data_IF_682908276174
#
_entry.id   IF_682908276174
#
_cell.length_a   1.000
_cell.length_b   1.000
_cell.length_c   1.000
_cell.angle_alpha   90.00
_cell.angle_beta   90.00
_cell.angle_gamma   90.00
#
_symmetry.space_group_name_H-M   'P 1'
#
loop_
_entity.id
_entity.type
_entity.pdbx_description
1 polymer ?
#
# COMPACT_ATOMS: atom_id res chain seq x y z
N UNK A 1 5.59 -8.86 74.61
CA UNK A 1 4.68 -7.85 73.82
C UNK A 1 5.08 -6.89 72.82
N UNK A 2 5.75 -5.62 74.13
CA UNK A 2 6.31 -4.29 73.29
C UNK A 2 7.38 -4.70 72.45
N UNK A 3 8.40 -5.42 72.25
CA UNK A 3 9.48 -6.16 71.97
C UNK A 3 9.13 -6.50 70.24
N UNK A 4 8.47 -7.39 70.00
CA UNK A 4 7.86 -7.78 68.54
C UNK A 4 7.32 -6.92 67.78
N UNK A 5 6.59 -6.05 68.34
CA UNK A 5 5.83 -4.54 67.79
C UNK A 5 7.13 -3.62 67.35
N UNK A 6 8.55 -3.67 67.93
CA UNK A 6 9.14 -2.30 68.09
C UNK A 6 9.79 -3.01 66.34
N UNK A 7 10.44 -4.39 66.54
CA UNK A 7 11.21 -5.34 65.26
C UNK A 7 10.44 -4.71 64.44
N UNK A 8 9.13 -5.05 64.32
CA UNK A 8 8.29 -5.61 62.92
C UNK A 8 8.21 -3.67 62.28
N UNK A 9 8.52 -2.92 62.88
CA UNK A 9 8.10 -1.45 62.81
C UNK A 9 9.75 -1.57 61.77
N UNK A 10 10.72 -1.33 63.14
CA UNK A 10 12.05 -1.45 61.90
C UNK A 10 12.19 -2.17 60.80
N UNK A 11 11.67 -3.03 60.84
CA UNK A 11 12.09 -4.14 59.04
C UNK A 11 10.82 -3.16 58.26
N UNK A 12 9.71 -2.78 58.28
CA UNK A 12 9.05 -2.23 57.53
C UNK A 12 9.74 -0.92 57.33
N UNK A 13 10.01 -0.32 58.05
CA UNK A 13 11.06 1.38 57.59
C UNK A 13 12.17 1.27 56.80
N UNK A 14 13.04 0.09 57.19
CA UNK A 14 13.84 -0.07 56.43
C UNK A 14 14.07 -0.33 54.83
N UNK A 15 12.50 -1.66 54.83
CA UNK A 15 12.41 -2.09 53.68
C UNK A 15 11.47 -1.09 52.57
N UNK A 16 10.72 -0.54 53.18
CA UNK A 16 9.73 0.88 52.59
C UNK A 16 10.80 1.39 51.27
N UNK A 17 11.87 2.09 51.11
CA UNK A 17 12.13 2.72 50.03
C UNK A 17 12.92 1.45 48.83
N UNK A 18 13.07 0.37 48.86
CA UNK A 18 12.82 -0.90 48.43
C UNK A 18 11.92 -1.31 47.58
N UNK A 19 10.95 -1.10 48.68
CA UNK A 19 9.29 -1.98 48.45
C UNK A 19 8.93 -0.46 47.46
N UNK A 20 8.84 0.48 48.15
CA UNK A 20 8.44 1.74 46.64
C UNK A 20 9.51 2.19 45.63
N UNK A 21 10.45 1.55 45.50
CA UNK A 21 11.40 1.47 44.18
C UNK A 21 11.03 0.06 43.77
N UNK A 22 10.39 -0.87 44.09
CA UNK A 22 10.38 -2.08 43.25
C UNK A 22 8.42 -1.60 42.29
N UNK A 23 7.69 -1.01 43.52
CA UNK A 23 6.31 -0.92 43.04
C UNK A 23 6.31 0.53 41.98
N UNK A 24 7.17 1.70 42.21
CA UNK A 24 7.86 2.28 41.38
C UNK A 24 8.22 1.86 39.86
N UNK A 25 8.82 1.11 39.57
CA UNK A 25 9.34 -0.02 38.61
C UNK A 25 8.51 -0.64 38.05
N UNK A 26 7.56 -1.06 38.80
CA UNK A 26 6.18 -2.01 38.56
C UNK A 26 5.28 -1.05 37.40
N UNK A 27 5.17 -0.13 38.32
CA UNK A 27 4.29 0.87 37.63
C UNK A 27 4.86 1.86 36.55
N UNK A 28 5.86 2.17 36.41
CA UNK A 28 6.80 2.52 35.10
C UNK A 28 6.64 1.00 34.22
N UNK A 29 6.37 -0.19 34.42
CA UNK A 29 6.60 -1.25 33.91
C UNK A 29 4.97 -1.41 33.23
N UNK A 30 4.21 -1.22 34.23
CA UNK A 30 2.69 -1.32 33.94
C UNK A 30 2.42 0.31 33.23
N UNK A 31 3.08 1.31 32.93
CA UNK A 31 2.80 2.28 31.79
C UNK A 31 3.00 2.18 30.58
N UNK A 32 3.87 1.12 30.33
CA UNK A 32 3.83 0.73 28.88
C UNK A 32 2.46 -0.41 28.70
N UNK A 33 1.44 0.12 29.11
CA UNK A 33 0.22 -0.04 28.45
C UNK A 33 0.17 0.10 26.51
N UNK A 34 0.73 -1.30 26.44
CA UNK A 34 0.57 -1.14 24.37
C UNK A 34 -0.50 -0.15 23.61
N UNK A 35 -0.40 0.85 23.32
CA UNK A 35 -1.41 1.74 22.82
C UNK A 35 -2.08 0.71 21.83
N UNK A 36 -3.16 0.27 21.97
CA UNK A 36 -4.30 -0.45 21.23
C UNK A 36 -4.91 0.43 20.57
N UNK A 37 -5.31 0.47 19.54
CA UNK A 37 -6.53 1.36 18.75
C UNK A 37 -7.39 0.21 18.51
N UNK A 38 -8.40 0.73 18.85
CA UNK A 38 -9.49 -0.46 18.93
C UNK A 38 -10.13 -1.01 17.49
N UNK A 39 -10.21 -2.12 17.37
CA UNK A 39 -10.96 -2.92 16.03
C UNK A 39 -11.89 -1.95 15.93
N UNK A 40 -13.40 -2.13 15.98
CA UNK A 40 -14.47 -1.11 15.43
C UNK A 40 -13.58 0.93 15.13
N UNK A 41 -12.43 1.25 15.65
CA UNK A 41 -12.04 2.38 14.86
C UNK A 41 -11.41 1.55 13.47
N UNK A 42 -10.69 0.55 13.86
CA UNK A 42 -10.14 0.54 12.69
C UNK A 42 -10.96 0.33 11.41
N UNK A 43 -11.99 -0.77 11.78
CA UNK A 43 -13.39 -1.08 10.85
C UNK A 43 -13.59 0.30 10.12
N UNK A 44 -13.62 1.63 10.94
CA UNK A 44 -14.80 2.19 10.46
C UNK A 44 -13.37 3.11 9.31
N UNK A 45 -11.91 3.57 9.48
CA UNK A 45 -10.82 3.62 8.94
C UNK A 45 -11.05 3.18 7.42
N UNK A 46 -11.31 1.36 7.50
CA UNK A 46 -11.28 0.88 6.37
C UNK A 46 -12.21 1.28 5.58
N UNK A 47 -13.61 0.94 5.69
CA UNK A 47 -14.76 2.04 5.21
C UNK A 47 -14.62 3.21 4.44
N UNK A 48 -13.93 3.93 5.49
CA UNK A 48 -13.96 5.10 4.49
C UNK A 48 -12.37 5.20 3.55
N UNK A 49 -12.18 4.36 3.89
CA UNK A 49 -11.02 4.05 2.87
C UNK A 49 -11.38 3.62 1.53
N UNK A 50 -11.83 2.59 1.19
CA UNK A 50 -12.77 1.52 0.41
C UNK A 50 -13.36 2.86 -0.31
N UNK A 51 -14.53 3.46 0.61
CA UNK A 51 -15.55 5.01 -0.61
C UNK A 51 -14.28 5.70 -1.14
N UNK A 52 -13.11 6.22 0.04
CA UNK A 52 -12.48 7.15 -0.94
C UNK A 52 -11.82 6.94 -2.15
N UNK A 53 -11.79 5.25 -2.19
CA UNK A 53 -10.76 4.98 -3.45
C UNK A 53 -11.76 4.70 -4.73
N UNK A 54 -12.84 4.35 -4.12
CA UNK A 54 -14.32 4.39 -5.09
C UNK A 54 -14.51 5.92 -5.62
N UNK A 55 -14.49 6.68 -5.11
CA UNK A 55 -14.31 8.33 -5.58
C UNK A 55 -13.20 8.91 -5.65
N UNK A 56 -12.41 8.41 -5.43
CA UNK A 56 -11.05 9.31 -6.15
C UNK A 56 -10.85 10.55 -4.71
N UNK A 57 -11.32 10.49 -3.39
CA UNK A 57 -11.24 11.43 -2.42
C UNK A 57 -9.89 11.68 -1.84
N UNK A 58 -9.17 12.51 -2.44
CA UNK A 58 -7.90 12.88 -1.95
C UNK A 58 -8.06 13.50 -0.20
N UNK A 59 -8.78 14.01 -0.55
CA UNK A 59 -9.35 15.10 0.90
C UNK A 59 -9.79 14.09 2.16
N UNK A 60 -10.51 12.89 1.58
CA UNK A 60 -10.83 11.93 2.56
C UNK A 60 -9.70 11.11 3.20
N UNK A 61 -9.00 10.93 2.26
CA UNK A 61 -7.30 9.90 2.43
C UNK A 61 -6.24 11.17 3.72
N UNK A 62 -6.28 12.53 3.12
CA UNK A 62 -5.34 13.36 3.58
C UNK A 62 -5.78 13.35 4.95
N UNK A 63 -7.68 13.30 5.54
CA UNK A 63 -8.15 13.14 6.99
C UNK A 63 -7.79 11.97 7.56
N UNK A 64 -8.27 10.95 6.66
CA UNK A 64 -7.28 9.52 7.45
C UNK A 64 -6.32 9.46 7.71
N UNK A 65 -5.29 10.08 7.30
CA UNK A 65 -3.62 10.11 7.63
C UNK A 65 -3.40 11.22 8.95
N UNK A 66 -4.07 12.19 9.12
CA UNK A 66 -3.93 13.20 9.93
C UNK A 66 -4.70 12.11 11.57
N UNK A 67 -5.52 11.44 11.48
CA UNK A 67 -6.28 10.98 12.39
C UNK A 67 -5.36 9.41 12.63
N UNK A 68 -4.99 8.56 11.79
CA UNK A 68 -4.25 7.55 12.35
C UNK A 68 -2.79 7.53 12.46
N UNK A 69 -2.19 8.56 12.02
CA UNK A 69 -0.69 9.20 12.43
C UNK A 69 0.10 8.64 13.39
N UNK A 70 -0.90 10.51 14.19
CA UNK A 70 0.09 9.82 15.90
C UNK A 70 -0.75 8.92 16.27
N UNK A 71 -1.59 8.10 16.14
CA UNK A 71 -1.96 6.66 16.83
C UNK A 71 -1.37 5.80 16.34
N UNK A 72 -1.09 5.38 15.26
CA UNK A 72 0.37 4.58 14.37
C UNK A 72 1.55 4.86 15.22
N UNK A 73 2.03 6.19 15.44
CA UNK A 73 3.18 6.38 16.34
C UNK A 73 2.95 5.68 17.36
N UNK A 74 1.83 5.71 18.00
CA UNK A 74 2.00 4.72 19.95
C UNK A 74 1.89 3.59 19.46
N UNK A 75 0.92 2.96 18.45
CA UNK A 75 0.40 1.66 18.73
C UNK A 75 1.50 0.88 17.54
N UNK A 76 2.88 0.79 17.73
CA UNK A 76 4.13 0.93 16.56
C UNK A 76 4.20 -0.99 16.39
N UNK A 77 3.46 -1.87 17.51
CA UNK A 77 3.21 -3.28 17.83
C UNK A 77 1.76 -3.84 16.45
N UNK A 78 1.22 -2.89 16.49
CA UNK A 78 -0.45 -3.34 16.34
C UNK A 78 -0.35 -3.52 14.77
N UNK A 79 -0.43 -4.39 13.90
CA UNK A 79 -0.21 -4.58 12.86
C UNK A 79 -1.19 -3.62 11.52
N UNK A 80 -2.83 -3.79 11.83
CA UNK A 80 -3.65 -3.64 11.27
C UNK A 80 -3.62 -2.18 11.26
N UNK A 81 -2.74 -1.35 12.28
CA UNK A 81 -2.66 -0.07 11.95
C UNK A 81 -1.55 0.78 11.46
N UNK A 82 -0.02 -0.22 11.48
CA UNK A 82 0.88 0.27 10.43
C UNK A 82 0.29 -0.06 8.90
N UNK A 83 -0.45 -1.07 8.76
CA UNK A 83 -0.97 -1.62 7.68
C UNK A 83 -1.79 -0.52 6.73
N UNK A 84 -3.06 -0.19 7.59
CA UNK A 84 -4.07 0.35 7.09
C UNK A 84 -3.06 1.95 6.64
N UNK A 85 -2.07 2.77 7.40
CA UNK A 85 -1.72 4.13 7.63
C UNK A 85 -0.61 3.29 6.08
N UNK A 86 -0.22 2.41 5.98
CA UNK A 86 1.07 2.25 5.04
C UNK A 86 -0.10 2.67 3.11
N UNK A 87 -1.24 1.64 3.43
CA UNK A 87 -2.38 1.48 2.46
C UNK A 87 -2.93 3.06 2.04
N UNK A 88 -2.91 3.64 2.64
CA UNK A 88 -3.67 4.94 2.74
C UNK A 88 -2.31 5.96 2.18
N UNK A 89 -1.21 5.79 2.29
CA UNK A 89 -0.06 6.61 1.51
C UNK A 89 -0.27 6.15 0.11
N UNK A 90 -0.17 4.61 0.35
CA UNK A 90 -0.34 4.06 -0.76
C UNK A 90 -1.65 4.50 -2.06
N UNK A 91 -2.61 4.54 -1.75
CA UNK A 91 -3.50 5.49 -2.28
C UNK A 91 -3.23 6.47 -2.58
N UNK A 92 -2.83 7.33 -1.81
CA UNK A 92 -2.60 8.67 -2.16
C UNK A 92 -1.34 8.62 -2.90
N UNK A 93 -0.46 7.68 -3.42
CA UNK A 93 0.73 8.09 -4.39
C UNK A 93 -0.08 7.68 -5.74
N UNK A 94 -0.92 6.67 -5.63
CA UNK A 94 -1.48 6.55 -6.67
C UNK A 94 -2.86 7.34 -7.60
N UNK A 95 -3.16 8.04 -6.52
CA UNK A 95 -4.01 9.49 -6.78
C UNK A 95 -3.06 10.56 -7.60
N UNK A 96 -1.92 10.50 -7.05
CA UNK A 96 -0.94 11.57 -7.82
C UNK A 96 -0.37 11.32 -8.85
N UNK A 97 0.08 9.69 -9.09
CA UNK A 97 0.44 9.26 -10.60
C UNK A 97 -0.96 8.82 -11.39
N UNK A 98 -2.43 9.29 -11.13
CA UNK A 98 -3.42 9.39 -12.02
C UNK A 98 -3.42 10.41 -12.44
N UNK A 99 -3.71 11.69 -11.60
CA UNK A 99 -3.57 12.77 -11.89
C UNK A 99 -2.22 13.24 -13.11
N UNK A 100 -1.30 13.08 -13.13
CA UNK A 100 -0.24 13.01 -13.98
C UNK A 100 -0.27 12.34 -14.99
N UNK A 101 -0.90 11.23 -14.99
CA UNK A 101 -1.59 10.21 -16.42
C UNK A 101 -2.35 10.71 -17.26
N UNK A 102 -3.49 11.00 -16.45
CA UNK A 102 -4.86 11.26 -17.11
C UNK A 102 -5.15 12.61 -17.39
N UNK A 103 -4.90 13.99 -15.98
CA UNK A 103 -5.51 14.94 -16.74
C UNK A 103 -4.17 15.73 -17.36
N UNK A 104 -4.28 16.94 -17.89
CA UNK A 104 -3.60 17.81 -19.02
C UNK A 104 -2.85 18.65 -17.38
N UNK A 105 -2.04 18.65 -16.95
CA UNK A 105 -1.15 19.36 -15.90
C UNK A 105 -0.03 20.01 -16.86
N UNK A 106 0.41 20.94 -15.98
CA UNK A 106 1.59 21.92 -17.00
C UNK A 106 2.71 20.81 -16.40
N UNK A 107 3.79 21.81 -16.93
CA UNK A 107 5.33 21.13 -16.57
C UNK A 107 5.58 21.32 -14.83
N UNK A 108 4.93 21.99 -14.69
CA UNK A 108 5.41 22.59 -13.12
C UNK A 108 4.39 22.17 -11.80
N UNK A 109 3.53 21.87 -12.39
CA UNK A 109 2.72 21.09 -11.55
C UNK A 109 3.02 19.38 -11.46
N UNK A 110 3.48 19.05 -12.70
CA UNK A 110 3.78 17.79 -13.01
C UNK A 110 4.57 17.47 -11.99
N UNK A 111 5.77 18.37 -11.81
CA UNK A 111 6.81 18.35 -10.82
C UNK A 111 6.28 18.70 -9.61
N UNK A 112 5.37 18.88 -9.13
CA UNK A 112 5.18 18.94 -7.55
C UNK A 112 4.49 17.69 -7.56
N UNK A 113 3.33 17.09 -8.68
CA UNK A 113 2.90 15.56 -8.27
C UNK A 113 3.78 14.54 -8.17
N UNK A 114 4.74 15.03 -8.64
CA UNK A 114 5.81 13.43 -8.40
C UNK A 114 6.77 13.91 -7.35
N UNK A 115 7.15 15.15 -6.55
CA UNK A 115 7.63 15.57 -5.88
C UNK A 115 6.47 14.87 -4.47
N UNK A 116 5.02 15.15 -4.23
CA UNK A 116 4.48 14.57 -3.57
C UNK A 116 4.40 13.10 -3.33
N UNK A 117 4.65 12.57 -4.48
CA UNK A 117 4.37 10.90 -5.01
C UNK A 117 5.46 10.88 -4.48
N UNK A 118 6.64 10.97 -4.16
CA UNK A 118 7.94 10.36 -3.78
C UNK A 118 7.90 10.64 -2.01
N UNK A 119 7.59 11.94 -1.88
CA UNK A 119 7.52 12.18 -0.44
C UNK A 119 6.13 10.96 0.66
N UNK A 120 5.12 10.88 -0.60
CA UNK A 120 4.23 9.82 0.29
C UNK A 120 4.47 8.12 -0.07
N UNK A 121 5.49 7.93 -0.57
CA UNK A 121 5.83 6.61 -1.15
C UNK A 121 6.86 6.63 0.40
N UNK A 122 7.84 7.59 0.60
CA UNK A 122 8.69 7.37 1.79
C UNK A 122 8.02 7.35 3.08
N UNK A 123 7.06 8.29 3.24
CA UNK A 123 6.44 7.94 4.57
C UNK A 123 5.67 6.70 4.33
N UNK A 124 4.49 6.12 3.70
CA UNK A 124 3.98 5.14 3.83
C UNK A 124 4.89 3.82 3.90
N UNK A 125 6.60 4.07 3.33
CA UNK A 125 7.66 2.68 3.76
C UNK A 125 7.66 2.50 5.08
N UNK A 126 7.61 3.69 5.83
CA UNK A 126 8.08 3.40 6.98
C UNK A 126 7.21 2.62 7.80
N UNK A 127 5.84 2.40 7.31
CA UNK A 127 4.41 2.10 7.55
C UNK A 127 4.72 0.65 7.45
N UNK A 128 4.73 0.45 6.18
CA UNK A 128 4.81 -0.89 5.37
C UNK A 128 6.04 -1.64 6.06
N UNK A 129 7.29 -1.46 6.05
CA UNK A 129 8.24 -2.01 6.77
C UNK A 129 8.15 -2.50 8.14
N UNK A 130 7.58 -1.71 8.76
CA UNK A 130 6.53 -2.24 10.51
C UNK A 130 5.43 -3.42 9.75
N UNK A 131 4.90 -3.09 9.29
CA UNK A 131 3.68 -4.03 8.67
C UNK A 131 4.45 -5.60 8.26
N UNK A 132 5.10 -5.22 7.71
CA UNK A 132 6.08 -6.66 7.09
C UNK A 132 7.03 -7.23 8.47
N UNK A 133 7.24 -6.42 8.98
CA UNK A 133 8.39 -6.77 10.15
C UNK A 133 7.50 -7.85 11.86
N UNK A 134 6.16 -7.15 11.56
CA UNK A 134 5.21 -7.38 12.31
C UNK A 134 4.32 -9.10 12.13
N UNK A 135 3.82 -8.65 10.78
CA UNK A 135 3.49 -10.12 9.72
C UNK A 135 4.11 -10.35 8.70
N UNK A 136 5.41 -10.94 8.82
CA UNK A 136 6.32 -11.41 7.41
C UNK A 136 5.79 -12.34 6.53
N UNK A 137 4.38 -12.76 7.20
CA UNK A 137 3.86 -14.18 6.08
C UNK A 137 2.58 -13.39 5.48
N UNK A 138 2.39 -11.85 6.09
CA UNK A 138 1.25 -11.25 5.46
C UNK A 138 1.66 -10.33 3.60
N UNK A 139 0.67 -11.61 2.85
CA UNK A 139 0.75 -11.40 1.13
C UNK A 139 0.63 -9.58 0.82
N UNK A 140 -0.70 -9.04 1.68
CA UNK A 140 -1.12 -7.29 1.24
C UNK A 140 -0.04 -6.31 1.86
N UNK A 141 0.90 -7.02 2.70
CA UNK A 141 2.19 -5.84 3.51
C UNK A 141 3.19 -6.13 2.49
N UNK A 142 3.62 -7.34 1.92
CA UNK A 142 4.56 -7.10 1.18
C UNK A 142 4.30 -6.59 -0.39
N UNK A 143 3.21 -6.77 -0.50
CA UNK A 143 2.41 -6.12 -2.05
C UNK A 143 2.82 -4.71 -1.50
N UNK A 144 2.17 -3.97 -0.75
CA UNK A 144 1.67 -2.58 -0.28
C UNK A 144 3.32 -1.68 -0.46
N UNK A 145 4.42 -2.61 0.39
CA UNK A 145 5.44 -2.21 0.29
C UNK A 145 6.20 -2.23 -1.44
N UNK A 146 6.06 -3.29 -1.89
CA UNK A 146 6.65 -3.37 -3.69
C UNK A 146 6.24 -2.25 -3.98
N UNK A 147 4.92 -2.08 -3.97
CA UNK A 147 4.08 -0.61 -4.82
C UNK A 147 4.91 0.53 -4.55
N UNK A 148 5.30 0.50 -3.30
CA UNK A 148 5.53 1.76 -2.46
C UNK A 148 6.79 2.02 -3.30
N UNK A 149 7.77 0.98 -2.89
CA UNK A 149 9.16 1.08 -3.91
C UNK A 149 8.78 1.47 -5.20
N UNK A 150 8.41 0.72 -6.47
CA UNK A 150 7.72 1.34 -7.75
C UNK A 150 7.25 3.08 -7.54
N UNK A 151 6.72 3.44 -6.81
CA UNK A 151 6.52 4.70 -6.62
C UNK A 151 7.74 5.69 -6.64
N UNK A 152 9.03 4.98 -5.80
CA UNK A 152 9.94 5.90 -5.58
C UNK A 152 10.91 6.24 -7.03
N UNK A 153 10.20 5.27 -8.29
CA UNK A 153 10.87 5.17 -9.33
C UNK A 153 9.96 6.63 -10.81
N UNK A 154 11.10 7.57 -10.03
CA UNK A 154 10.97 9.10 -10.75
C UNK A 154 12.00 9.16 -12.06
N UNK A 155 13.06 8.18 -12.67
CA UNK A 155 13.12 8.14 -13.52
C UNK A 155 14.08 6.83 -13.48
N UNK A 156 15.66 6.41 -14.79
CA UNK A 156 16.07 5.41 -15.22
C UNK A 156 17.10 4.88 -13.69
N UNK A 157 17.78 5.94 -13.71
CA UNK A 157 18.62 5.92 -12.20
C UNK A 157 17.66 5.43 -10.96
N UNK A 158 16.80 5.96 -10.59
CA UNK A 158 15.79 5.26 -9.23
C UNK A 158 15.34 4.14 -9.72
N UNK A 159 15.07 3.89 -10.96
CA UNK A 159 14.27 2.81 -11.84
C UNK A 159 15.74 1.77 -11.33
N UNK A 160 16.86 1.71 -11.61
CA UNK A 160 17.61 0.70 -11.21
C UNK A 160 17.79 0.53 -9.91
N UNK A 161 17.58 1.70 -8.61
CA UNK A 161 17.73 1.31 -7.20
C UNK A 161 16.87 0.92 -6.46
N UNK A 162 15.33 0.90 -6.61
CA UNK A 162 14.18 0.55 -6.89
C UNK A 162 13.36 -0.39 -7.46
N UNK A 163 13.30 -0.59 -8.81
CA UNK A 163 12.87 -1.40 -9.35
C UNK A 163 13.31 -2.99 -9.04
N UNK A 164 14.48 -3.27 -8.63
CA UNK A 164 14.49 -4.76 -7.89
C UNK A 164 13.87 -4.96 -6.48
N UNK A 165 13.61 -3.85 -5.61
CA UNK A 165 13.37 -3.76 -4.71
C UNK A 165 11.81 -4.63 -4.67
N UNK A 166 11.06 -3.40 -5.73
CA UNK A 166 9.56 -3.28 -5.83
C UNK A 166 9.11 -4.73 -6.00
N UNK A 167 10.50 -5.15 -7.40
CA UNK A 167 9.78 -6.44 -7.96
C UNK A 167 10.01 -7.62 -6.50
N UNK A 168 11.18 -7.77 -5.97
CA UNK A 168 11.64 -8.83 -5.14
C UNK A 168 10.12 -8.69 -3.69
N UNK A 169 9.66 -7.72 -3.18
CA UNK A 169 8.87 -7.36 -2.59
C UNK A 169 7.12 -7.95 -3.22
N UNK A 170 7.08 -7.97 -4.48
CA UNK A 170 5.72 -7.91 -4.99
C UNK A 170 5.67 -9.37 -5.40
N UNK A 171 6.78 -10.03 -5.67
CA UNK A 171 7.05 -11.38 -5.78
C UNK A 171 6.63 -12.32 -4.73
N UNK A 172 7.61 -11.76 -3.61
CA UNK A 172 7.15 -12.21 -2.03
C UNK A 172 5.83 -12.45 -1.64
N UNK A 173 4.77 -11.08 -2.19
CA UNK A 173 3.65 -11.73 -1.78
C UNK A 173 3.12 -12.41 -2.85
N UNK A 174 3.45 -12.96 -3.93
CA UNK A 174 2.43 -13.85 -4.48
C UNK A 174 3.39 -15.11 -4.13
N UNK A 175 4.11 -15.04 -4.04
CA UNK A 175 4.82 -16.69 -3.59
C UNK A 175 3.93 -16.95 -2.01
N UNK A 176 3.63 -15.83 -0.95
CA UNK A 176 2.54 -16.23 -0.07
C UNK A 176 0.97 -16.42 -0.08
N UNK A 177 0.54 -15.55 -1.34
CA UNK A 177 -0.53 -15.51 -1.21
C UNK A 177 -0.67 -15.78 -3.20
N UNK A 178 -0.79 -17.00 -3.80
CA UNK A 178 -1.14 -17.09 -5.50
C UNK A 178 -1.77 -16.45 -5.64
N UNK A 179 -3.16 -16.26 -4.79
CA UNK A 179 -4.76 -15.99 -5.69
C UNK A 179 -4.71 -14.37 -5.37
N UNK A 180 -3.11 -13.42 -4.65
CA UNK A 180 -3.47 -12.04 -4.52
C UNK A 180 -3.39 -11.35 -5.71
N UNK A 181 -5.11 -10.99 -6.43
CA UNK A 181 -4.89 -10.47 -7.46
C UNK A 181 -4.33 -9.08 -7.73
N UNK A 182 -3.95 -8.42 -6.66
CA UNK A 182 -3.45 -6.87 -6.78
C UNK A 182 -2.30 -7.25 -6.50
N UNK A 183 -1.06 -8.35 -6.03
CA UNK A 183 0.50 -8.22 -6.46
C UNK A 183 0.53 -9.06 -7.40
N UNK A 184 -0.14 -9.49 -8.09
CA UNK A 184 -0.02 -10.31 -9.43
C UNK A 184 -0.94 -9.15 -10.60
N UNK A 185 -1.67 -8.21 -10.07
CA UNK A 185 -1.54 -6.83 -10.97
C UNK A 185 -0.32 -6.38 -11.12
N UNK A 186 0.35 -5.87 -9.54
CA UNK A 186 1.17 -5.08 -9.89
C UNK A 186 2.25 -5.70 -10.24
N UNK A 187 2.86 -6.93 -10.56
CA UNK A 187 3.73 -7.71 -10.88
C UNK A 187 3.87 -7.82 -12.82
N UNK A 188 2.44 -7.80 -13.10
CA UNK A 188 1.57 -7.32 -14.44
C UNK A 188 1.98 -6.23 -14.90
N UNK A 189 1.91 -5.03 -14.39
CA UNK A 189 2.10 -3.95 -14.49
C UNK A 189 3.82 -3.88 -14.76
N UNK A 190 4.81 -4.23 -13.94
CA UNK A 190 6.08 -4.28 -13.72
C UNK A 190 6.64 -4.98 -15.85
N UNK A 191 5.89 -6.08 -15.43
CA UNK A 191 6.02 -6.59 -17.03
C UNK A 191 5.68 -5.81 -18.31
N UNK A 192 4.30 -5.05 -17.94
CA UNK A 192 3.92 -4.00 -19.04
C UNK A 192 4.89 -2.52 -19.33
N UNK A 193 5.76 -2.60 -18.12
CA UNK A 193 6.18 -0.89 -18.25
C UNK A 193 7.43 -0.96 -18.18
N UNK A 194 7.94 -1.71 -17.57
CA UNK A 194 9.53 -2.15 -17.89
C UNK A 194 10.40 -2.24 -18.98
N UNK A 195 11.53 -1.60 -19.51
CA UNK A 195 12.57 -2.54 -20.18
C UNK A 195 12.95 -3.72 -20.17
N UNK A 196 12.55 -4.55 -21.58
CA UNK A 196 12.86 -5.63 -21.26
C UNK A 196 14.08 -6.22 -20.65
N UNK A 197 15.34 -5.36 -20.84
CA UNK A 197 16.20 -6.02 -20.36
C UNK A 197 15.97 -5.68 -18.94
N UNK A 198 15.14 -4.93 -17.88
CA UNK A 198 14.60 -4.77 -16.99
C UNK A 198 13.52 -5.67 -16.37
N UNK A 199 13.19 -6.38 -17.31
CA UNK A 199 11.55 -7.67 -16.48
C UNK A 199 11.00 -7.28 -17.15
N UNK A 200 10.60 -6.24 -18.44
CA UNK A 200 9.67 -6.14 -19.58
C UNK A 200 9.58 -7.02 -20.55
N UNK A 201 7.84 -7.68 -19.99
CA UNK A 201 7.67 -9.08 -20.91
C UNK A 201 6.34 -8.94 -21.09
N UNK A 202 5.93 -8.19 -22.28
CA UNK A 202 4.33 -8.17 -22.76
C UNK A 202 3.31 -9.06 -23.07
N UNK A 203 4.16 -10.26 -23.34
CA UNK A 203 3.47 -11.50 -23.44
C UNK A 203 3.11 -11.86 -21.75
N UNK A 204 3.92 -11.92 -21.60
CA UNK A 204 3.88 -12.54 -19.67
C UNK A 204 2.79 -11.02 -19.13
N UNK A 205 2.94 -10.27 -19.71
CA UNK A 205 1.77 -8.87 -19.40
C UNK A 205 0.33 -9.10 -19.61
N UNK A 206 0.14 -9.57 -21.14
CA UNK A 206 -0.92 -9.80 -21.32
C UNK A 206 -1.37 -10.65 -21.45
N UNK A 207 -0.83 -12.71 -20.65
CA UNK A 207 -1.34 -13.02 -20.57
C UNK A 207 -1.74 -12.89 -18.49
N UNK A 208 -1.13 -12.51 -17.95
CA UNK A 208 -1.37 -11.82 -16.40
C UNK A 208 -2.25 -11.34 -16.43
N UNK A 209 -3.23 -10.31 -17.29
CA UNK A 209 -4.10 -9.39 -17.48
C UNK A 209 -5.33 -10.40 -17.71
N UNK A 210 -5.21 -11.35 -18.80
CA UNK A 210 -6.17 -11.60 -19.79
C UNK A 210 -6.86 -12.75 -18.29
N UNK A 211 -5.81 -13.38 -17.24
CA UNK A 211 -6.28 -13.93 -16.44
C UNK A 211 -6.97 -13.98 -15.02
N UNK A 212 -6.06 -12.53 -15.02
CA UNK A 212 -7.07 -11.68 -13.95
C UNK A 212 -8.26 -11.17 -14.11
N UNK A 213 -8.43 -10.59 -15.64
CA UNK A 213 -9.23 -10.64 -16.03
C UNK A 213 -10.77 -11.56 -15.76
N UNK A 214 -10.71 -12.51 -16.04
CA UNK A 214 -11.63 -13.87 -15.89
C UNK A 214 -11.43 -14.23 -14.45
N UNK A 215 -10.75 -13.75 -13.69
CA UNK A 215 -10.80 -13.97 -12.14
C UNK A 215 -11.51 -13.22 -11.39
N UNK A 216 -11.96 -11.68 -11.89
CA UNK A 216 -13.30 -10.93 -11.81
C UNK A 216 -12.27 -9.80 -11.09
N UNK A 217 -11.09 -9.62 -11.43
CA UNK A 217 -10.56 -8.30 -11.34
C UNK A 217 -10.73 -7.25 -11.88
N UNK A 218 -12.04 -6.77 -12.49
CA UNK A 218 -12.75 -6.14 -12.84
C UNK A 218 -12.25 -5.43 -14.56
N UNK A 219 -13.03 -4.30 -14.91
CA UNK A 219 -12.86 -3.51 -16.12
C UNK A 219 -11.29 -3.45 -16.53
N UNK A 220 -10.67 -3.13 -15.62
CA UNK A 220 -9.05 -2.53 -15.80
C UNK A 220 -8.37 -3.69 -16.08
N UNK A 221 -8.50 -4.51 -15.43
CA UNK A 221 -7.38 -5.63 -16.19
C UNK A 221 -7.98 -6.11 -17.39
N UNK A 222 -9.18 -6.35 -17.58
CA UNK A 222 -9.26 -5.90 -19.81
C UNK A 222 -8.30 -4.68 -20.41
N UNK A 223 -7.95 -3.47 -20.03
CA UNK A 223 -7.91 -2.57 -20.33
C UNK A 223 -6.40 -2.29 -20.52
N UNK A 224 -5.80 -3.14 -19.44
CA UNK A 224 -4.33 -3.18 -19.02
C UNK A 224 -3.70 -4.40 -20.06
N UNK A 225 -4.74 -5.44 -20.22
CA UNK A 225 -3.83 -6.44 -21.41
C UNK A 225 -4.37 -6.01 -23.11
N UNK A 226 -5.82 -5.37 -23.01
CA UNK A 226 -5.41 -4.17 -24.42
C UNK A 226 -4.37 -3.44 -24.64
N UNK A 227 -4.09 -2.86 -23.45
CA UNK A 227 -2.31 -2.01 -23.86
C UNK A 227 -1.33 -2.77 -24.37
N UNK A 228 -1.37 -3.89 -23.21
CA UNK A 228 -0.36 -4.70 -23.68
C UNK A 228 -0.24 -5.03 -25.13
N UNK A 229 -1.59 -6.04 -25.58
CA UNK A 229 -1.73 -6.21 -26.93
C UNK A 229 -1.10 -5.19 -28.11
N UNK A 230 -1.70 -3.98 -27.67
CA UNK A 230 -1.16 -2.98 -28.50
C UNK A 230 0.53 -2.26 -28.50
N UNK A 231 1.26 -2.58 -27.53
CA UNK A 231 2.74 -2.71 -27.48
C UNK A 231 2.92 -3.70 -28.41
N UNK A 232 2.86 -4.46 -28.47
CA UNK A 232 3.07 -5.91 -29.47
C UNK A 232 2.30 -5.52 -30.91
N UNK A 233 2.25 -5.06 -31.18
CA UNK A 233 1.19 -4.17 -32.84
C UNK A 233 0.44 -5.33 -33.18
N UNK A 234 -0.83 -5.78 -31.85
CA UNK A 234 -1.88 -6.89 -32.00
C UNK A 234 -2.93 -6.20 -32.22
N UNK A 235 -3.58 -4.89 -32.56
CA UNK A 235 -5.10 -4.25 -32.19
C UNK A 235 -6.01 -5.30 -32.11
N UNK A 236 -6.28 -5.74 -33.06
CA UNK A 236 -7.44 -7.32 -33.29
C UNK A 236 -7.65 -7.62 -31.61
N UNK A 237 -6.53 -7.99 -31.11
CA UNK A 237 -6.87 -8.73 -30.09
C UNK A 237 -7.20 -7.75 -28.58
N UNK A 238 -6.14 -6.41 -28.64
CA UNK A 238 -6.51 -5.04 -27.89
C UNK A 238 -7.98 -5.06 -27.66
N UNK A 239 -8.61 -4.69 -29.43
CA UNK A 239 -10.07 -4.55 -29.59
C UNK A 239 -10.82 -5.27 -28.94
N UNK A 240 -10.84 -6.45 -29.15
CA UNK A 240 -12.01 -7.55 -28.22
C UNK A 240 -11.47 -7.63 -26.74
N UNK A 241 -10.39 -7.30 -25.97
CA UNK A 241 -10.24 -6.90 -24.40
C UNK A 241 -11.21 -5.46 -24.30
N UNK A 242 -11.02 -4.56 -24.72
CA UNK A 242 -11.48 -2.98 -24.74
C UNK A 242 -12.82 -3.32 -24.81
N UNK A 243 -13.85 -3.95 -25.40
CA UNK A 243 -14.93 -4.16 -25.83
C UNK A 243 -15.57 -5.08 -24.38
N UNK A 244 -14.62 -5.81 -23.90
CA UNK A 244 -15.14 -6.68 -22.56
C UNK A 244 -15.18 -5.50 -21.67
N UNK A 245 -14.12 -4.69 -21.64
CA UNK A 245 -14.00 -4.12 -20.38
C UNK A 245 -15.16 -2.75 -20.35
N UNK A 246 -15.76 -2.65 -21.60
CA UNK A 246 -16.91 -1.92 -21.89
C UNK A 246 -18.53 -2.89 -21.53
N UNK A 247 -18.53 -4.06 -21.81
CA UNK A 247 -19.18 -4.55 -21.62
C UNK A 247 -19.69 -4.43 -19.82
N UNK A 248 -18.44 -5.18 -18.66
CA UNK A 248 -18.49 -4.48 -17.78
C UNK A 248 -18.48 -3.22 -17.05
N UNK A 249 -18.00 -2.39 -17.77
CA UNK A 249 -18.53 -0.86 -17.29
C UNK A 249 -18.65 -0.09 -18.26
N UNK A 250 -19.60 0.47 -18.99
CA UNK A 250 -19.78 1.27 -20.10
C UNK A 250 -19.37 2.70 -20.14
N UNK A 251 -19.12 3.26 -19.03
CA UNK A 251 -18.78 4.59 -18.73
C UNK A 251 -17.20 4.53 -18.51
N UNK A 252 -16.54 3.45 -18.80
CA UNK A 252 -14.32 3.37 -18.87
C UNK A 252 -14.25 4.37 -19.91
N UNK A 253 -13.85 5.46 -19.63
CA UNK A 253 -13.42 6.51 -20.74
C UNK A 253 -12.40 5.95 -21.38
N UNK A 254 -10.91 5.90 -20.60
CA UNK A 254 -9.80 4.89 -21.18
C UNK A 254 -10.07 3.99 -22.22
N UNK A 255 -11.45 2.85 -21.94
CA UNK A 255 -11.28 2.09 -23.34
C UNK A 255 -12.16 2.35 -24.43
N UNK A 256 -12.91 3.19 -23.96
CA UNK A 256 -13.71 4.31 -25.54
C UNK A 256 -12.24 4.57 -26.31
N UNK A 257 -11.86 5.57 -25.64
CA UNK A 257 -10.44 6.14 -26.01
C UNK A 257 -9.75 5.35 -27.18
N UNK A 258 -9.13 4.30 -26.23
CA UNK A 258 -8.16 3.46 -27.26
C UNK A 258 -8.86 2.66 -28.58
N UNK A 259 -10.18 1.94 -27.95
CA UNK A 259 -11.14 1.49 -28.96
C UNK A 259 -11.24 2.37 -30.34
N UNK A 260 -11.36 3.35 -30.66
CA UNK A 260 -11.43 4.23 -31.27
C UNK A 260 -9.94 4.65 -31.57
N UNK A 261 -9.63 5.02 -30.62
CA UNK A 261 -7.56 5.00 -31.96
C UNK A 261 -7.48 3.86 -32.89
N UNK A 262 -7.85 2.84 -32.30
CA UNK A 262 -7.66 1.71 -33.34
C UNK A 262 -8.31 1.48 -34.29
N UNK A 263 -9.50 2.60 -34.40
CA UNK A 263 -10.39 2.13 -35.63
C UNK A 263 -10.10 3.27 -36.60
N UNK A 264 -9.18 4.32 -36.04
CA UNK A 264 -8.55 5.28 -37.25
C UNK A 264 -7.05 4.96 -38.02
N UNK A 265 -6.54 3.77 -37.09
CA UNK A 265 -5.16 3.54 -37.80
C UNK A 265 -5.28 2.54 -38.97
#
# INVERSE_FOLDING_TARGET
>A
MAVQNSIARLVIKNWAPTIAALILSLSVLAQCAIAQVPENRIEDWNARLEKAQETFDDGELSRLIDEILPLANQATTQFEVQYLLSKVYLDRCDLRRFKRKTYDVDRKENKILRNQQEELSQRGMVFADRAVALRPNSSEAHRVKGELWIHQITGPISGIRFGPKGKESIEKAIELDPRNLEARRALGLMYLYNPPFNGGDKDKAAETFDELSQAGAGDRCYVLAARAYLEKDEPQKAAIRLKKALELNPANIEAKQLLEDIGKN
#
